data_IF_780932564421
#
_entry.id   IF_780932564421
#
_cell.length_a   1.000
_cell.length_b   1.000
_cell.length_c   1.000
_cell.angle_alpha   90.00
_cell.angle_beta   90.00
_cell.angle_gamma   90.00
#
_symmetry.space_group_name_H-M   'P 1'
#
loop_
_entity.id
_entity.type
_entity.pdbx_description
1 polymer ?
#
# COMPACT_ATOMS: atom_id res chain seq x y z
N UNK A 1 42.28 1.21 -29.66
CA UNK A 1 41.84 2.38 -29.37
C UNK A 1 41.30 2.96 -30.46
N UNK A 2 39.80 2.92 -31.43
CA UNK A 2 39.35 3.82 -32.30
C UNK A 2 38.74 5.15 -31.23
N UNK A 3 39.84 6.33 -31.66
CA UNK A 3 39.71 7.26 -31.62
C UNK A 3 39.36 8.30 -32.87
N UNK A 4 37.68 9.15 -32.32
CA UNK A 4 37.35 9.67 -33.37
C UNK A 4 37.87 10.82 -34.12
N UNK A 5 37.69 10.44 -35.51
CA UNK A 5 38.69 11.89 -36.03
C UNK A 5 37.92 13.15 -35.98
N UNK A 6 36.38 13.07 -35.88
CA UNK A 6 35.70 14.64 -35.91
C UNK A 6 35.05 14.83 -34.81
N UNK A 7 34.65 16.38 -34.16
CA UNK A 7 34.45 16.36 -33.06
C UNK A 7 32.80 16.24 -32.70
N UNK A 8 32.08 15.66 -34.27
CA UNK A 8 30.52 15.26 -34.20
C UNK A 8 30.69 13.44 -33.91
N UNK A 9 31.84 13.10 -34.00
CA UNK A 9 31.85 11.60 -33.88
C UNK A 9 32.56 10.96 -32.39
N UNK A 10 32.84 12.20 -32.19
CA UNK A 10 33.71 11.90 -31.05
C UNK A 10 32.00 12.02 -29.69
N UNK A 11 31.00 13.05 -29.86
CA UNK A 11 30.03 13.68 -29.61
C UNK A 11 29.01 12.00 -29.52
N UNK A 12 29.14 11.82 -30.91
CA UNK A 12 28.08 10.49 -30.67
C UNK A 12 28.60 9.22 -30.53
N UNK A 13 30.15 9.08 -30.07
CA UNK A 13 30.88 7.82 -29.68
C UNK A 13 30.43 8.12 -28.06
N UNK A 14 30.68 9.35 -27.18
CA UNK A 14 30.58 9.46 -26.14
C UNK A 14 29.12 8.87 -25.26
N UNK A 15 28.26 9.88 -26.19
CA UNK A 15 26.72 9.65 -25.92
C UNK A 15 26.31 7.66 -26.06
N UNK A 16 26.41 7.29 -27.10
CA UNK A 16 26.39 5.37 -26.77
C UNK A 16 27.19 5.05 -25.74
N UNK A 17 28.76 5.55 -25.24
CA UNK A 17 29.48 4.85 -24.32
C UNK A 17 28.31 5.72 -22.92
N UNK A 18 27.75 6.40 -22.90
CA UNK A 18 27.01 6.86 -21.98
C UNK A 18 25.70 6.04 -21.70
N UNK A 19 24.93 6.00 -22.69
CA UNK A 19 23.77 4.87 -22.31
C UNK A 19 24.23 3.63 -21.84
N UNK A 20 25.10 2.77 -22.76
CA UNK A 20 25.56 1.78 -22.18
C UNK A 20 26.33 1.11 -20.82
N UNK A 21 26.70 2.54 -20.21
CA UNK A 21 27.39 2.74 -18.96
C UNK A 21 26.10 2.60 -18.26
N UNK A 22 24.89 3.45 -17.84
CA UNK A 22 23.68 3.81 -17.53
C UNK A 22 22.78 2.86 -17.39
N UNK A 23 22.85 2.09 -18.91
CA UNK A 23 22.04 0.88 -18.39
C UNK A 23 22.63 -0.31 -17.47
N UNK A 24 24.15 -0.53 -17.75
CA UNK A 24 24.67 -1.51 -16.74
C UNK A 24 25.00 -1.36 -15.25
N UNK A 25 24.97 -0.18 -15.22
CA UNK A 25 25.07 1.00 -13.62
C UNK A 25 24.24 2.02 -13.29
N UNK A 26 23.09 1.90 -12.90
CA UNK A 26 22.46 3.05 -13.07
C UNK A 26 22.76 3.74 -11.85
N UNK A 27 23.50 3.66 -11.26
CA UNK A 27 24.02 4.19 -9.95
C UNK A 27 25.44 4.41 -10.18
N UNK A 28 26.26 4.58 -11.26
CA UNK A 28 27.69 5.24 -11.90
C UNK A 28 27.45 6.44 -11.83
N UNK A 29 26.17 7.21 -12.70
CA UNK A 29 26.42 8.55 -12.74
C UNK A 29 25.50 9.29 -11.49
N UNK A 30 26.56 9.85 -10.97
CA UNK A 30 26.44 10.78 -10.29
C UNK A 30 25.50 12.03 -10.56
N UNK A 31 24.49 12.39 -9.99
CA UNK A 31 24.03 13.73 -10.22
C UNK A 31 24.82 14.56 -9.59
N UNK A 32 25.52 15.77 -9.65
CA UNK A 32 25.71 17.14 -9.09
C UNK A 32 24.48 17.42 -8.90
N UNK A 33 23.26 17.48 -9.34
CA UNK A 33 22.15 18.44 -8.72
C UNK A 33 21.92 18.12 -7.39
N UNK A 34 21.67 19.21 -5.96
CA UNK A 34 21.18 18.81 -5.37
C UNK A 34 20.12 18.50 -5.47
N UNK A 35 19.79 17.03 -4.59
CA UNK A 35 18.29 16.39 -4.38
C UNK A 35 17.39 17.15 -3.49
N UNK A 36 16.47 17.00 -3.72
CA UNK A 36 15.22 18.42 -2.92
C UNK A 36 15.30 17.84 -1.38
N UNK A 37 15.36 18.41 -1.27
CA UNK A 37 15.34 18.07 0.65
C UNK A 37 13.61 16.72 0.78
N UNK A 38 13.49 15.54 2.07
CA UNK A 38 12.05 15.46 1.82
C UNK A 38 11.21 16.29 2.66
N UNK A 39 10.34 15.98 2.32
CA UNK A 39 9.04 16.69 2.32
C UNK A 39 9.06 16.69 3.38
N UNK A 40 8.66 17.80 4.54
CA UNK A 40 7.94 17.35 5.76
C UNK A 40 7.26 16.26 6.26
N UNK A 41 7.70 15.48 7.31
CA UNK A 41 6.27 14.38 7.48
C UNK A 41 5.01 14.91 8.22
N UNK A 42 3.70 14.42 7.72
CA UNK A 42 2.54 14.95 7.83
C UNK A 42 2.83 15.17 9.69
N UNK A 43 1.56 16.52 10.64
CA UNK A 43 1.60 16.41 11.86
C UNK A 43 0.92 15.15 12.29
N UNK A 44 1.40 14.34 13.14
CA UNK A 44 0.53 13.26 14.14
C UNK A 44 0.44 13.83 15.35
N UNK A 45 -0.74 13.50 15.82
CA UNK A 45 -1.34 13.99 16.94
C UNK A 45 -0.84 12.75 17.77
N UNK A 46 -0.52 13.05 18.83
CA UNK A 46 -0.14 12.28 19.83
C UNK A 46 -1.62 11.77 20.62
N UNK A 47 -1.25 10.39 20.29
CA UNK A 47 -2.54 9.53 20.71
C UNK A 47 -2.67 10.04 22.39
N UNK A 48 -4.17 9.57 22.81
CA UNK A 48 -4.66 10.18 23.80
C UNK A 48 -5.22 8.98 24.50
N UNK A 49 -4.90 8.93 25.93
CA UNK A 49 -5.20 8.16 27.19
C UNK A 49 -6.18 7.08 26.70
N UNK A 50 -7.47 8.07 26.27
CA UNK A 50 -8.63 6.63 25.96
C UNK A 50 -8.54 5.96 24.49
N UNK A 51 -7.81 6.79 23.84
CA UNK A 51 -7.41 6.11 22.52
C UNK A 51 -6.57 4.63 22.91
N UNK A 52 -5.22 4.82 23.66
CA UNK A 52 -4.42 3.66 23.96
C UNK A 52 -5.18 3.01 24.55
N UNK A 53 -6.13 3.08 25.61
CA UNK A 53 -7.25 2.30 26.31
C UNK A 53 -7.65 1.94 25.23
N UNK A 54 -8.46 1.58 24.45
CA UNK A 54 -9.23 1.32 23.23
C UNK A 54 -8.67 0.71 22.24
N UNK A 55 -7.67 0.91 22.18
CA UNK A 55 -6.94 0.11 21.26
C UNK A 55 -6.34 -1.38 21.88
N UNK A 56 -5.79 -1.49 23.22
CA UNK A 56 -5.75 -2.58 23.93
C UNK A 56 -6.96 -3.21 24.03
N UNK A 57 -8.00 -2.63 24.44
CA UNK A 57 -8.92 -3.65 24.56
C UNK A 57 -9.73 -4.14 23.26
N UNK A 58 -9.53 -3.63 22.11
CA UNK A 58 -9.59 -4.06 20.72
C UNK A 58 -8.41 -5.48 20.55
N UNK A 59 -7.45 -5.63 21.05
CA UNK A 59 -6.47 -6.25 20.59
C UNK A 59 -6.62 -7.33 21.77
N UNK A 60 -7.01 -7.15 23.03
CA UNK A 60 -7.80 -8.34 23.25
C UNK A 60 -9.02 -8.66 23.22
N UNK A 61 -9.94 -8.28 22.63
CA UNK A 61 -10.76 -9.11 21.61
C UNK A 61 -10.60 -10.12 20.53
N UNK A 62 -9.53 -9.23 19.83
CA UNK A 62 -9.05 -10.02 18.75
C UNK A 62 -8.51 -11.18 19.51
N UNK A 63 -7.17 -11.53 20.68
CA UNK A 63 -7.27 -12.56 21.07
C UNK A 63 -7.94 -13.54 21.34
N UNK A 64 -8.81 -12.91 21.98
CA UNK A 64 -9.85 -13.98 22.95
C UNK A 64 -10.75 -14.30 22.03
N UNK A 65 -11.03 -13.97 20.68
CA UNK A 65 -11.28 -13.93 19.34
C UNK A 65 -10.72 -15.44 18.93
N UNK A 66 -9.45 -15.30 18.78
CA UNK A 66 -8.53 -15.84 18.08
C UNK A 66 -8.18 -17.36 18.97
N UNK A 67 -8.81 -17.30 20.43
CA UNK A 67 -8.69 -18.49 20.76
C UNK A 67 -9.80 -19.47 21.07
N UNK A 68 -11.12 -18.32 20.70
CA UNK A 68 -12.55 -18.91 20.36
C UNK A 68 -12.26 -19.97 18.91
N UNK A 69 -11.11 -18.94 18.32
CA UNK A 69 -11.70 -20.09 16.88
C UNK A 69 -10.29 -20.97 17.12
N UNK A 70 -10.84 -22.50 17.91
CA UNK A 70 -9.82 -23.82 17.46
C UNK A 70 -10.21 -24.21 16.45
N UNK A 71 -9.38 -24.61 15.75
CA UNK A 71 -9.39 -25.01 14.21
C UNK A 71 -10.35 -26.51 14.26
N UNK A 72 -11.52 -26.07 14.55
CA UNK A 72 -12.35 -27.75 13.94
C UNK A 72 -12.03 -27.85 12.41
N UNK A 73 -11.00 -28.81 11.84
CA UNK A 73 -10.52 -29.03 10.89
C UNK A 73 -11.76 -30.01 10.40
N UNK A 74 -13.09 -29.31 10.19
CA UNK A 74 -14.15 -29.65 8.88
C UNK A 74 -13.63 -30.11 7.50
N UNK A 75 -13.20 -30.73 6.75
CA UNK A 75 -13.04 -30.53 5.21
C UNK A 75 -14.31 -30.93 4.94
N UNK A 76 -14.81 -29.70 4.38
CA UNK A 76 -16.08 -29.67 2.96
C UNK A 76 -17.18 -29.47 3.92
N UNK A 77 -17.52 -27.97 3.73
CA UNK A 77 -18.67 -26.81 3.75
C UNK A 77 -18.72 -26.07 2.47
N UNK A 78 -19.06 -25.75 1.61
CA UNK A 78 -19.15 -24.72 0.51
C UNK A 78 -19.07 -23.59 1.17
N UNK A 79 -18.51 -22.22 1.00
CA UNK A 79 -18.61 -20.86 0.82
C UNK A 79 -19.94 -20.47 0.74
N UNK A 80 -21.24 -21.49 0.67
CA UNK A 80 -22.45 -20.27 -0.50
C UNK A 80 -23.10 -20.56 1.19
N UNK A 81 -22.65 -20.96 2.45
CA UNK A 81 -24.17 -20.88 3.43
C UNK A 81 -23.48 -20.23 5.18
N UNK A 82 -23.01 -19.19 5.07
CA UNK A 82 -22.52 -18.58 6.13
C UNK A 82 -23.41 -17.31 6.51
N UNK A 83 -24.62 -17.30 6.47
CA UNK A 83 -25.32 -16.46 6.71
C UNK A 83 -25.30 -16.44 8.31
N UNK A 84 -24.02 -15.44 8.72
CA UNK A 84 -24.19 -14.83 10.02
C UNK A 84 -25.38 -13.81 10.02
N UNK A 85 -26.95 -13.79 9.62
CA UNK A 85 -28.07 -13.11 8.73
C UNK A 85 -28.70 -12.33 10.18
N UNK A 86 -27.93 -11.20 10.16
CA UNK A 86 -28.23 -10.17 10.85
C UNK A 86 -29.07 -9.60 9.30
N UNK A 87 -30.62 -9.95 8.94
CA UNK A 87 -31.40 -9.35 8.00
C UNK A 87 -31.91 -8.06 8.84
N UNK A 88 -32.09 -7.65 6.98
CA UNK A 88 -32.98 -6.24 7.64
C UNK A 88 -34.31 -6.02 7.57
N UNK A 89 -34.76 -8.00 7.85
CA UNK A 89 -36.26 -8.28 8.11
C UNK A 89 -35.58 -8.22 9.64
N UNK A 90 -34.92 -8.15 10.39
CA UNK A 90 -35.16 -8.64 11.53
C UNK A 90 -35.61 -6.95 12.36
N UNK A 91 -35.50 -6.40 11.95
CA UNK A 91 -35.27 -4.88 12.45
C UNK A 91 -36.78 -3.79 11.48
N UNK A 92 -37.68 -3.85 12.35
CA UNK A 92 -38.86 -3.79 11.41
C UNK A 92 -38.68 -1.86 11.88
N UNK A 93 -38.62 -1.22 10.96
CA UNK A 93 -38.47 0.50 10.99
C UNK A 93 -36.74 0.97 10.00
N UNK A 94 -36.10 -0.13 9.47
CA UNK A 94 -34.95 0.40 8.84
C UNK A 94 -35.53 0.31 7.36
N UNK A 95 -35.76 1.22 6.37
CA UNK A 95 -36.25 0.86 5.23
C UNK A 95 -34.76 1.38 4.31
N UNK A 96 -34.49 0.43 3.26
CA UNK A 96 -33.24 1.13 2.66
C UNK A 96 -33.35 2.01 1.91
N UNK A 97 -32.00 3.11 2.32
CA UNK A 97 -32.32 4.17 1.47
C UNK A 97 -32.17 4.01 -0.45
N UNK A 98 -32.99 5.21 -0.99
CA UNK A 98 -33.51 4.84 -2.41
C UNK A 98 -31.97 5.15 -3.07
N UNK A 99 -31.73 4.60 -3.31
CA UNK A 99 -30.36 4.13 -4.43
C UNK A 99 -31.23 4.52 -5.93
N UNK A 100 -30.73 6.19 -5.99
CA UNK A 100 -30.69 7.25 -7.16
C UNK A 100 -31.82 7.51 -6.76
N UNK A 101 -32.02 9.24 -6.39
CA UNK A 101 -32.38 10.49 -6.89
C UNK A 101 -31.21 11.38 -7.23
N UNK A 102 -30.60 11.36 -8.21
CA UNK A 102 -29.60 12.21 -8.88
C UNK A 102 -30.35 13.34 -8.99
N UNK A 103 -30.48 14.27 -8.59
CA UNK A 103 -30.86 15.97 -9.41
C UNK A 103 -29.76 16.67 -9.70
#
# INVERSE_FOLDING_TARGET
>A
MNIPSSKDALREFLASKFAETVEQNPDAVVLYAAERAPDPKPYVKRPTLREVAFERELEKMRDDQALKVEPQSTPFANPATGSNHLSLEDYPGLVQPDARKEF
#
